data_IF_986608680713
#
_entry.id   IF_986608680713
#
_cell.length_a   1.000
_cell.length_b   1.000
_cell.length_c   1.000
_cell.angle_alpha   90.00
_cell.angle_beta   90.00
_cell.angle_gamma   90.00
#
_symmetry.space_group_name_H-M   'P 1'
#
loop_
_entity.id
_entity.type
_entity.pdbx_description
1 polymer ?
#
# COMPACT_ATOMS: atom_id res chain seq x y z
N UNK A 1 1.88 3.80 -20.69
CA UNK A 1 2.60 5.40 -20.24
C UNK A 1 4.07 5.60 -20.95
N UNK A 2 4.24 6.35 -21.96
CA UNK A 2 5.35 6.68 -22.39
C UNK A 2 6.39 7.20 -21.87
N UNK A 3 7.79 7.94 -22.12
CA UNK A 3 8.79 8.37 -21.65
C UNK A 3 8.38 9.85 -21.64
N UNK A 4 7.90 10.57 -22.70
CA UNK A 4 7.32 11.85 -23.16
C UNK A 4 6.29 12.11 -21.92
N UNK A 5 5.94 11.18 -21.70
CA UNK A 5 4.46 11.63 -20.46
C UNK A 5 4.86 12.01 -19.67
N UNK A 6 6.18 12.14 -18.82
CA UNK A 6 6.72 12.45 -17.94
C UNK A 6 7.86 13.57 -17.95
N UNK A 7 7.51 14.63 -18.06
CA UNK A 7 8.50 15.72 -17.91
C UNK A 7 9.47 16.16 -17.63
N UNK A 8 9.73 15.51 -16.31
CA UNK A 8 11.13 15.18 -15.49
C UNK A 8 12.16 14.34 -16.21
N UNK A 9 11.28 13.54 -17.32
CA UNK A 9 12.34 12.96 -17.84
C UNK A 9 13.18 13.80 -19.75
N UNK A 10 12.34 14.63 -19.91
CA UNK A 10 12.95 15.46 -21.26
C UNK A 10 14.03 16.20 -21.05
N UNK A 11 14.53 16.51 -19.71
CA UNK A 11 16.07 17.10 -19.75
C UNK A 11 17.24 15.74 -19.83
N UNK A 12 16.45 14.02 -20.57
CA UNK A 12 18.13 13.24 -20.28
C UNK A 12 17.93 12.23 -19.58
N UNK A 13 17.52 12.72 -18.28
CA UNK A 13 17.20 12.21 -17.01
C UNK A 13 17.29 10.50 -17.34
N UNK A 14 17.82 9.87 -16.74
CA UNK A 14 17.52 8.23 -16.68
C UNK A 14 17.04 7.98 -14.84
N UNK A 15 16.20 7.59 -14.80
CA UNK A 15 15.52 7.29 -13.57
C UNK A 15 15.72 6.30 -12.79
N UNK A 16 15.90 5.40 -11.97
CA UNK A 16 15.65 3.89 -11.52
C UNK A 16 14.95 4.46 -9.97
N UNK A 17 14.89 5.13 -9.53
CA UNK A 17 14.21 5.54 -7.69
C UNK A 17 12.49 4.99 -7.84
N UNK A 18 12.10 4.78 -8.68
CA UNK A 18 10.57 4.41 -8.79
C UNK A 18 10.10 3.76 -7.06
N UNK A 19 11.13 2.96 -6.52
CA UNK A 19 11.14 2.37 -5.44
C UNK A 19 10.96 3.38 -3.98
N UNK A 20 11.21 4.90 -4.25
CA UNK A 20 11.31 5.75 -3.20
C UNK A 20 10.47 6.76 -3.82
N UNK A 21 9.98 7.25 -5.31
CA UNK A 21 9.22 7.76 -5.93
C UNK A 21 8.47 7.57 -6.80
N UNK A 22 7.59 7.53 -7.41
CA UNK A 22 7.17 7.47 -8.96
C UNK A 22 7.06 8.95 -9.57
N UNK A 23 7.60 9.04 -10.64
CA UNK A 23 7.43 10.39 -11.26
C UNK A 23 6.46 10.52 -11.55
N UNK A 24 5.85 11.48 -11.54
CA UNK A 24 4.42 12.25 -11.68
C UNK A 24 4.12 12.73 -13.69
N UNK A 25 3.38 11.70 -13.98
CA UNK A 25 2.90 11.80 -15.46
C UNK A 25 2.38 13.50 -15.55
N UNK A 26 2.42 14.10 -16.81
CA UNK A 26 1.71 15.25 -17.68
C UNK A 26 0.26 15.24 -16.99
N UNK A 27 -0.14 14.47 -17.29
CA UNK A 27 -2.17 14.58 -17.01
C UNK A 27 -2.43 14.80 -15.27
N UNK A 28 -1.89 14.18 -14.48
CA UNK A 28 -1.66 14.04 -13.09
C UNK A 28 -1.03 15.71 -12.70
N UNK A 29 0.16 16.05 -13.44
CA UNK A 29 0.36 17.72 -13.02
C UNK A 29 -0.62 18.04 -13.44
N UNK A 30 -1.17 18.26 -14.53
CA UNK A 30 -2.20 19.30 -15.25
C UNK A 30 -3.78 19.07 -14.66
N UNK A 31 -3.86 17.55 -13.60
CA UNK A 31 -5.16 18.03 -13.10
C UNK A 31 -5.26 18.49 -11.72
N UNK A 32 -4.09 18.88 -11.13
CA UNK A 32 -3.68 19.27 -9.89
C UNK A 32 -3.58 20.54 -10.17
N UNK A 33 -3.15 21.32 -11.10
CA UNK A 33 -3.05 22.88 -11.61
C UNK A 33 -4.58 23.33 -12.07
N UNK A 34 -5.56 22.15 -12.51
CA UNK A 34 -7.07 22.45 -13.41
C UNK A 34 -7.37 22.81 -11.86
N UNK A 35 -7.41 21.57 -10.60
CA UNK A 35 -8.04 22.02 -9.60
C UNK A 35 -7.95 23.37 -8.56
N UNK A 36 -6.60 23.45 -8.79
CA UNK A 36 -6.64 24.71 -7.92
C UNK A 36 -6.28 26.07 -8.83
N UNK A 37 -6.63 25.84 -9.75
CA UNK A 37 -6.85 27.73 -10.66
C UNK A 37 -8.47 27.75 -11.00
N UNK A 38 -8.67 26.53 -11.23
CA UNK A 38 -10.06 26.64 -11.54
C UNK A 38 -11.77 25.88 -10.63
N UNK A 39 -11.07 25.09 -9.70
CA UNK A 39 -12.29 24.86 -9.07
C UNK A 39 -12.14 24.25 -7.95
N UNK A 40 -11.35 24.59 -7.23
CA UNK A 40 -10.66 23.87 -6.09
C UNK A 40 -12.21 24.25 -4.64
N UNK A 41 -12.57 23.51 -4.08
CA UNK A 41 -13.35 23.32 -2.96
C UNK A 41 -13.23 22.05 -2.29
N UNK A 42 -14.27 22.26 -1.44
CA UNK A 42 -14.11 20.88 0.06
C UNK A 42 -15.25 20.06 0.12
N UNK A 43 -14.55 18.71 -0.27
CA UNK A 43 -16.03 17.79 -0.87
C UNK A 43 -16.59 17.55 0.14
N UNK A 44 -17.98 17.12 0.15
CA UNK A 44 -18.97 17.08 0.91
C UNK A 44 -19.24 17.85 1.96
N UNK A 45 -18.70 19.53 1.78
CA UNK A 45 -19.52 20.72 2.30
C UNK A 45 -19.49 21.69 1.61
N UNK A 46 -20.51 21.55 0.56
CA UNK A 46 -20.65 22.53 0.04
C UNK A 46 -22.12 22.02 -1.29
N UNK A 47 -22.77 22.80 -1.55
CA UNK A 47 -23.84 22.99 -2.96
C UNK A 47 -23.83 23.75 -3.71
N UNK A 48 -22.92 23.96 -3.90
CA UNK A 48 -22.72 25.09 -5.32
C UNK A 48 -21.81 24.79 -6.45
N UNK A 49 -21.48 24.54 -7.47
CA UNK A 49 -21.14 24.58 -8.37
C UNK A 49 -19.75 23.59 -8.50
N UNK A 50 -18.74 24.15 -7.87
CA UNK A 50 -17.62 24.01 -7.69
C UNK A 50 -17.17 22.65 -6.44
N UNK A 51 -18.21 22.86 -5.69
CA UNK A 51 -18.31 21.82 -4.08
C UNK A 51 -18.93 20.63 -4.99
N UNK A 52 -19.56 20.75 -5.75
CA UNK A 52 -20.39 19.66 -6.71
C UNK A 52 -19.63 18.63 -7.35
N UNK A 53 -18.86 19.37 -8.50
CA UNK A 53 -17.49 19.36 -9.50
C UNK A 53 -16.56 18.31 -8.60
N UNK A 54 -15.91 18.87 -7.77
CA UNK A 54 -15.26 18.32 -6.36
C UNK A 54 -15.75 16.56 -6.17
N UNK A 55 -17.33 16.33 -5.84
CA UNK A 55 -17.60 15.24 -4.72
C UNK A 55 -17.79 14.33 -5.93
N UNK A 56 -18.06 14.81 -7.18
CA UNK A 56 -18.57 13.58 -8.59
C UNK A 56 -17.03 13.29 -8.98
N UNK A 57 -16.05 14.09 -8.89
CA UNK A 57 -14.55 13.88 -9.52
C UNK A 57 -14.36 13.09 -8.51
N UNK A 58 -14.42 13.24 -6.99
CA UNK A 58 -13.45 12.39 -5.95
C UNK A 58 -14.48 11.31 -5.99
N UNK A 59 -15.64 10.55 -5.96
CA UNK A 59 -16.69 9.49 -5.94
C UNK A 59 -15.75 8.86 -7.25
N UNK A 60 -16.32 9.75 -8.28
CA UNK A 60 -15.81 9.31 -9.53
C UNK A 60 -14.71 8.20 -9.57
N UNK A 61 -13.18 8.52 -8.23
CA UNK A 61 -12.24 7.90 -8.67
C UNK A 61 -12.12 7.26 -8.05
N UNK A 62 -13.02 6.74 -6.86
CA UNK A 62 -13.26 5.79 -5.89
C UNK A 62 -13.92 4.46 -6.79
N UNK A 63 -14.57 4.53 -8.00
CA UNK A 63 -15.27 3.66 -8.67
C UNK A 63 -14.44 3.10 -9.56
N UNK A 64 -13.40 4.27 -10.01
CA UNK A 64 -12.53 3.60 -10.95
C UNK A 64 -11.88 2.80 -10.07
N UNK A 65 -11.38 2.63 -8.78
CA UNK A 65 -10.11 2.32 -8.40
C UNK A 65 -11.28 1.13 -8.14
N UNK A 66 -12.29 0.87 -7.59
CA UNK A 66 -13.27 0.28 -7.20
C UNK A 66 -12.94 -1.14 -8.13
N UNK A 67 -13.39 -0.91 -9.78
CA UNK A 67 -13.44 -1.82 -10.60
C UNK A 67 -12.11 -2.10 -11.01
N UNK A 68 -11.21 -1.71 -11.15
CA UNK A 68 -9.60 -1.39 -11.48
C UNK A 68 -9.41 -2.62 -10.58
N UNK A 69 -9.31 -2.59 -8.94
CA UNK A 69 -9.10 -3.78 -8.21
C UNK A 69 -9.69 -5.08 -8.22
N UNK A 70 -10.90 -5.03 -8.68
CA UNK A 70 -12.19 -5.58 -8.25
C UNK A 70 -12.65 -5.93 -7.31
N UNK A 71 -12.87 -4.68 -6.53
CA UNK A 71 -13.75 -4.58 -5.49
C UNK A 71 -15.33 -5.04 -5.33
N UNK A 72 -16.05 -5.36 -4.80
CA UNK A 72 -17.29 -5.38 -4.80
C UNK A 72 -18.02 -4.46 -4.52
N UNK A 73 -17.31 -3.36 -3.66
CA UNK A 73 -18.59 -2.14 -3.44
C UNK A 73 -17.63 -0.90 -3.02
N UNK A 74 -17.83 -0.01 -3.44
CA UNK A 74 -17.25 1.90 -3.19
C UNK A 74 -16.49 1.45 -1.92
N UNK A 75 -17.54 1.29 -0.45
CA UNK A 75 -17.14 1.34 0.45
C UNK A 75 -15.62 0.54 1.41
N UNK A 76 -15.36 -0.30 0.09
CA UNK A 76 -14.56 -0.96 0.40
C UNK A 76 -12.57 0.10 -0.05
N UNK A 77 -12.79 0.83 -0.47
CA UNK A 77 -11.84 2.16 -0.86
C UNK A 77 -11.84 3.20 -0.20
N UNK A 78 -10.49 2.84 0.81
CA UNK A 78 -10.15 4.29 1.24
C UNK A 78 -8.65 4.69 0.96
N UNK A 79 -9.25 6.20 0.95
CA UNK A 79 -7.94 6.61 0.15
C UNK A 79 -7.02 7.20 2.19
N UNK A 80 -5.78 6.80 1.97
CA UNK A 80 -4.59 6.95 3.21
C UNK A 80 -3.95 8.69 2.14
N UNK A 81 -3.39 8.76 3.41
CA UNK A 81 -1.54 9.97 2.91
C UNK A 81 -0.73 9.08 2.27
N UNK A 82 -0.99 7.52 2.55
CA UNK A 82 0.35 6.95 1.97
C UNK A 82 0.24 4.87 2.23
N UNK A 83 1.22 4.40 1.60
CA UNK A 83 0.90 2.74 2.15
C UNK A 83 1.52 2.90 3.98
N UNK A 84 1.93 3.61 4.37
CA UNK A 84 2.62 3.52 5.68
C UNK A 84 1.55 3.91 6.34
N UNK A 85 0.58 4.44 6.36
CA UNK A 85 -0.60 4.98 6.97
C UNK A 85 -1.58 3.65 6.93
N UNK A 86 -1.83 3.46 5.45
CA UNK A 86 -2.86 2.05 5.32
C UNK A 86 -2.20 1.07 6.06
N UNK A 87 -1.14 0.59 6.26
CA UNK A 87 -0.48 -0.28 7.16
C UNK A 87 -0.79 -0.12 8.41
N UNK A 88 -0.43 1.23 8.76
CA UNK A 88 -0.61 1.32 10.28
C UNK A 88 -2.74 1.25 10.52
N UNK A 89 -3.47 1.81 10.30
CA UNK A 89 -4.02 1.80 10.30
C UNK A 89 -5.17 0.16 10.27
N UNK A 90 -4.70 -0.50 9.04
CA UNK A 90 -5.24 -1.99 9.44
C UNK A 90 -4.51 -3.03 10.59
N UNK A 91 -2.80 -2.58 10.65
CA UNK A 91 -2.43 -3.31 12.21
C UNK A 91 -2.79 -2.73 13.48
N UNK A 92 -3.21 -1.55 13.49
CA UNK A 92 -3.34 -0.64 14.68
C UNK A 92 -5.43 -1.23 15.09
N UNK A 93 -5.64 -0.72 13.91
CA UNK A 93 -7.37 -0.88 13.74
C UNK A 93 -7.92 -1.74 13.70
N UNK A 94 -7.45 -2.66 13.02
CA UNK A 94 -7.70 -3.91 13.04
C UNK A 94 -7.49 -5.03 13.58
N UNK A 95 -6.23 -5.44 13.40
CA UNK A 95 -5.54 -6.70 14.26
C UNK A 95 -4.92 -6.12 15.75
N UNK A 96 -4.83 -5.09 16.01
CA UNK A 96 -4.91 -4.45 17.28
C UNK A 96 -6.12 -4.77 18.23
N UNK A 97 -7.16 -5.35 17.94
CA UNK A 97 -8.23 -5.82 18.26
C UNK A 97 -8.69 -6.95 18.49
N UNK A 98 -8.34 -7.95 17.32
CA UNK A 98 -8.34 -9.09 17.27
C UNK A 98 -7.04 -9.96 17.53
N UNK A 99 -5.95 -9.71 17.51
CA UNK A 99 -4.68 -10.68 17.89
C UNK A 99 -4.49 -10.54 19.44
N UNK A 100 -4.63 -11.86 19.97
CA UNK A 100 -4.02 -11.96 21.72
C UNK A 100 -2.79 -12.04 21.64
N UNK A 101 -2.38 -12.26 22.88
CA UNK A 101 -1.01 -12.28 23.90
C UNK A 101 -1.02 -14.50 22.54
N UNK A 102 0.61 -14.57 22.01
CA UNK A 102 1.29 -15.15 21.71
C UNK A 102 0.83 -16.07 20.53
N UNK A 103 -0.21 -14.84 19.95
CA UNK A 103 -0.40 -15.10 18.24
C UNK A 103 0.61 -14.18 17.63
N UNK A 104 0.96 -15.42 16.40
CA UNK A 104 2.03 -14.78 15.60
C UNK A 104 2.01 -14.23 14.57
N UNK A 105 2.86 -13.45 14.07
CA UNK A 105 2.32 -12.56 12.52
C UNK A 105 3.97 -13.04 12.12
N UNK A 106 4.04 -13.70 10.75
CA UNK A 106 5.34 -13.90 10.01
C UNK A 106 5.33 -13.08 8.94
N UNK A 107 6.08 -12.41 8.98
CA UNK A 107 6.99 -11.43 7.97
C UNK A 107 8.48 -11.72 6.94
N UNK A 108 8.88 -11.10 6.43
CA UNK A 108 10.22 -11.90 6.13
C UNK A 108 11.25 -10.23 6.37
N UNK A 109 12.61 -10.56 6.45
CA UNK A 109 13.42 -9.37 6.76
C UNK A 109 13.44 -8.51 5.80
N UNK A 110 13.25 -8.74 4.42
CA UNK A 110 13.75 -7.69 3.80
C UNK A 110 12.07 -6.93 2.99
N UNK A 111 10.97 -6.95 4.07
CA UNK A 111 9.79 -5.51 4.08
C UNK A 111 10.38 -4.52 3.65
N UNK A 112 9.67 -3.17 3.97
CA UNK A 112 9.85 -2.16 4.13
C UNK A 112 9.58 -1.89 5.39
N UNK A 113 10.49 -0.85 6.22
CA UNK A 113 10.13 -0.87 7.59
C UNK A 113 8.72 -0.26 8.20
N UNK A 114 8.11 0.13 6.94
CA UNK A 114 6.40 0.23 7.32
C UNK A 114 5.90 -0.97 7.17
N UNK A 115 6.04 -2.13 6.83
CA UNK A 115 5.36 -3.59 7.05
C UNK A 115 6.21 -4.06 8.09
N UNK A 116 7.24 -3.84 8.70
CA UNK A 116 8.11 -4.06 10.33
C UNK A 116 7.46 -3.27 11.18
N UNK A 117 7.31 -2.31 11.91
CA UNK A 117 7.81 -1.54 12.68
C UNK A 117 6.25 -1.59 13.40
N UNK A 118 5.06 -1.60 12.76
CA UNK A 118 4.08 -1.77 13.22
C UNK A 118 3.75 -3.16 13.73
N UNK A 119 3.94 -4.27 13.68
CA UNK A 119 3.80 -5.82 14.61
C UNK A 119 4.54 -5.31 15.63
N UNK A 120 6.32 -4.71 15.55
CA UNK A 120 6.53 -4.69 16.80
C UNK A 120 5.89 -3.67 17.84
N UNK A 121 5.92 -3.31 17.45
CA UNK A 121 4.79 -1.93 18.29
C UNK A 121 3.77 -2.71 19.14
N UNK A 122 3.07 -3.73 18.08
CA UNK A 122 1.72 -4.55 18.98
C UNK A 122 2.48 -5.96 19.53
N UNK A 123 3.86 -6.49 19.13
CA UNK A 123 4.23 -7.38 19.92
C UNK A 123 4.40 -6.69 21.60
N UNK A 124 5.47 -5.65 21.66
CA UNK A 124 5.45 -5.22 22.85
C UNK A 124 4.43 -4.72 23.16
N UNK A 125 3.00 -4.15 22.91
CA UNK A 125 2.08 -4.02 23.69
C UNK A 125 1.40 -4.78 24.12
N UNK A 126 0.60 -6.22 23.17
CA UNK A 126 -0.30 -6.95 23.45
C UNK A 126 0.11 -8.14 23.63
N UNK A 127 1.48 -8.39 23.16
CA UNK A 127 2.64 -9.74 23.55
C UNK A 127 2.48 -10.75 22.09
N UNK A 128 1.87 -10.28 20.95
CA UNK A 128 1.99 -11.14 19.57
C UNK A 128 3.76 -11.63 19.54
N UNK A 129 3.80 -12.65 18.60
CA UNK A 129 5.22 -13.07 18.18
C UNK A 129 5.23 -12.84 17.04
N UNK A 130 6.20 -11.57 16.32
CA UNK A 130 6.90 -11.59 15.28
C UNK A 130 7.89 -12.78 14.71
N UNK A 131 7.60 -13.47 13.64
CA UNK A 131 8.28 -14.54 13.34
C UNK A 131 9.08 -13.73 11.82
N UNK A 132 10.00 -14.98 11.36
CA UNK A 132 10.72 -14.73 10.05
C UNK A 132 10.66 -15.71 9.40
N UNK A 133 9.89 -15.39 8.00
CA UNK A 133 10.26 -16.57 7.21
C UNK A 133 11.24 -16.59 6.07
N UNK A 134 12.13 -17.59 6.41
CA UNK A 134 13.69 -17.91 6.19
C UNK A 134 13.67 -17.44 4.06
N UNK A 135 14.15 -16.81 4.06
CA UNK A 135 14.46 -17.14 2.54
C UNK A 135 15.37 -17.87 2.34
N UNK A 136 15.59 -18.02 0.93
CA UNK A 136 16.80 -19.28 0.28
C UNK A 136 17.51 -18.33 -0.01
N UNK A 137 18.58 -19.43 -0.95
CA UNK A 137 20.22 -19.02 -0.73
C UNK A 137 20.40 -17.92 -2.43
N UNK A 138 18.91 -17.95 -2.80
CA UNK A 138 18.90 -16.86 -3.92
C UNK A 138 18.39 -15.52 -3.01
N UNK A 139 17.78 -15.56 -2.06
CA UNK A 139 16.84 -14.37 -0.93
C UNK A 139 15.62 -14.02 -1.30
N UNK A 140 15.18 -15.27 -1.63
CA UNK A 140 13.29 -15.63 -2.14
C UNK A 140 12.77 -16.15 -1.22
N UNK A 141 11.28 -16.01 -1.49
CA UNK A 141 9.92 -16.25 -0.72
C UNK A 141 9.90 -17.37 -1.18
N UNK A 142 9.81 -18.97 -0.51
CA UNK A 142 9.88 -20.20 -1.14
C UNK A 142 8.09 -21.01 -0.50
N UNK A 143 7.92 -21.44 -1.40
CA UNK A 143 6.21 -22.13 -0.79
C UNK A 143 6.92 -23.25 0.98
N UNK A 144 7.72 -23.74 0.54
CA UNK A 144 8.44 -24.94 1.96
C UNK A 144 8.50 -23.54 2.80
N UNK A 145 9.34 -22.97 2.95
CA UNK A 145 9.84 -21.80 4.07
C UNK A 145 8.77 -21.25 4.50
N UNK A 146 7.74 -20.78 3.65
CA UNK A 146 6.35 -20.54 4.04
C UNK A 146 5.54 -21.24 5.22
N UNK A 147 5.72 -22.91 4.58
CA UNK A 147 4.95 -23.71 5.26
C UNK A 147 5.58 -23.69 6.54
N UNK A 148 6.95 -24.04 6.62
CA UNK A 148 8.38 -24.33 7.68
C UNK A 148 7.40 -23.37 8.91
N UNK A 149 7.24 -21.91 8.44
CA UNK A 149 7.08 -21.06 9.10
C UNK A 149 5.66 -20.96 9.91
N UNK A 150 4.86 -21.55 9.44
CA UNK A 150 3.47 -21.43 9.72
C UNK A 150 3.50 -22.33 10.80
N UNK A 151 2.39 -22.02 11.94
CA UNK A 151 2.22 -23.02 13.59
C UNK A 151 0.52 -22.82 13.66
N UNK A 152 -0.21 -23.56 14.79
CA UNK A 152 -1.43 -23.18 14.85
C UNK A 152 -1.92 -22.14 16.03
N UNK A 153 -0.84 -20.77 15.99
CA UNK A 153 -0.60 -19.47 16.08
C UNK A 153 -0.65 -18.67 15.59
N UNK A 154 -0.10 -19.08 14.17
CA UNK A 154 0.40 -17.96 13.23
C UNK A 154 -1.53 -17.41 12.50
N UNK A 155 -1.52 -16.52 12.53
CA UNK A 155 -2.68 -15.79 12.09
C UNK A 155 -2.63 -14.85 10.96
N UNK A 156 -1.78 -14.14 11.07
CA UNK A 156 -1.26 -13.05 9.89
C UNK A 156 0.44 -13.47 9.11
N UNK A 157 0.19 -14.05 7.57
CA UNK A 157 1.40 -13.66 7.05
C UNK A 157 1.59 -11.91 6.16
N UNK A 158 2.22 -11.37 6.72
CA UNK A 158 2.24 -9.95 6.35
C UNK A 158 3.64 -9.35 5.30
N UNK A 159 3.28 -9.67 3.80
CA UNK A 159 4.15 -9.80 2.17
C UNK A 159 4.52 -8.60 2.11
N UNK A 160 5.19 -8.04 1.26
CA UNK A 160 4.83 -7.24 -0.08
C UNK A 160 5.04 -7.93 -0.91
N UNK A 161 4.10 -7.78 -2.39
CA UNK A 161 4.02 -8.39 -3.08
C UNK A 161 5.58 -8.43 -4.17
N UNK A 162 5.93 -7.09 -4.60
CA UNK A 162 7.10 -6.86 -5.31
C UNK A 162 7.86 -6.14 -4.11
N UNK A 163 9.25 -6.34 -3.38
CA UNK A 163 10.24 -5.58 -2.57
C UNK A 163 10.65 -4.31 -3.64
N UNK A 164 10.50 -3.63 -2.54
CA UNK A 164 10.94 -2.33 -2.96
C UNK A 164 12.41 -1.73 -3.23
N UNK A 165 13.24 -2.63 -2.62
CA UNK A 165 14.72 -2.67 -2.68
C UNK A 165 15.36 -3.72 -3.86
N UNK A 166 14.78 -4.79 -3.58
CA UNK A 166 15.74 -5.81 -4.62
C UNK A 166 14.89 -5.82 -5.88
N UNK A 167 13.71 -5.72 -5.94
CA UNK A 167 12.43 -5.61 -6.62
C UNK A 167 12.31 -7.78 -6.90
N UNK A 168 12.71 -7.96 -5.92
CA UNK A 168 11.91 -9.86 -5.45
C UNK A 168 10.16 -9.76 -5.61
N UNK A 169 9.84 -11.14 -6.50
CA UNK A 169 8.27 -11.09 -6.91
C UNK A 169 8.09 -12.12 -6.18
N UNK A 170 7.39 -12.17 -4.70
CA UNK A 170 6.45 -13.39 -4.27
C UNK A 170 5.81 -13.87 -5.10
N UNK A 171 5.66 -15.12 -4.44
CA UNK A 171 4.55 -16.26 -5.01
C UNK A 171 3.36 -16.21 -4.13
N UNK A 172 2.90 -15.15 -3.99
CA UNK A 172 1.58 -14.98 -3.33
C UNK A 172 0.02 -15.61 -3.44
N UNK A 173 0.05 -15.93 -5.09
CA UNK A 173 -1.10 -16.59 -5.19
C UNK A 173 -0.79 -17.99 -4.14
N UNK A 174 0.34 -18.47 -4.30
CA UNK A 174 0.65 -20.20 -3.46
C UNK A 174 0.37 -20.19 -2.20
N UNK A 175 0.97 -18.75 -1.83
CA UNK A 175 0.73 -19.37 -0.32
C UNK A 175 -0.74 -18.48 0.07
#
# INVERSE_FOLDING_TARGET
>A
MNREDIPMLDNGLIYFDNGATTLKPKPVIDSIVDYYSNYCANAHRGDYKNSLKVDDAYEGVRDKIKKFINASDRSEIVFTSGATDSLNRVVFGYFGKYLKKDDEVLLTESEHASNILPWFYLEKKIGIKVKYIKLNEDNEVTIENVKKAISDKTRVISLAYITNVVGDIRPIRQI
#
